data_IF_066018459429
#
_entry.id   IF_066018459429
#
_cell.length_a   1.000
_cell.length_b   1.000
_cell.length_c   1.000
_cell.angle_alpha   90.00
_cell.angle_beta   90.00
_cell.angle_gamma   90.00
#
_symmetry.space_group_name_H-M   'P 1'
#
loop_
_entity.id
_entity.type
_entity.pdbx_description
1 polymer ?
#
# COMPACT_ATOMS: atom_id res chain seq x y z
N UNK A 1 13.47 33.35 5.29
CA UNK A 1 12.63 32.29 6.35
C UNK A 1 11.10 32.03 6.01
N UNK A 2 10.92 30.59 6.45
CA UNK A 2 10.14 30.13 6.04
C UNK A 2 9.14 30.25 6.80
N UNK A 3 7.75 31.41 7.41
CA UNK A 3 7.06 31.36 8.36
C UNK A 3 6.49 30.25 8.88
N UNK A 4 7.04 29.87 9.70
CA UNK A 4 6.15 28.23 9.40
C UNK A 4 4.63 28.88 10.26
N UNK A 5 3.69 28.79 10.26
CA UNK A 5 2.38 29.38 10.77
C UNK A 5 2.12 28.00 11.20
N UNK A 6 2.10 28.22 12.68
CA UNK A 6 1.83 27.52 13.79
C UNK A 6 0.49 26.59 13.37
N UNK A 7 -0.56 27.18 12.47
CA UNK A 7 -1.52 26.24 12.24
C UNK A 7 -1.34 25.31 11.35
N UNK A 8 -0.58 26.06 10.32
CA UNK A 8 -0.15 25.33 9.21
C UNK A 8 0.95 23.86 9.12
N UNK A 9 1.52 23.73 10.35
CA UNK A 9 2.15 22.42 11.07
C UNK A 9 1.11 21.64 11.91
N UNK A 10 -0.56 22.24 12.26
CA UNK A 10 -1.36 21.48 12.96
C UNK A 10 -1.97 20.52 11.46
N UNK A 11 -2.09 21.22 10.58
CA UNK A 11 -2.35 20.18 9.53
C UNK A 11 -1.28 19.52 8.98
N UNK A 12 -1.60 17.85 9.39
CA UNK A 12 -0.55 17.18 9.15
C UNK A 12 -0.21 16.52 7.58
N UNK A 13 0.82 15.91 7.42
CA UNK A 13 0.75 15.51 6.00
C UNK A 13 -0.25 14.65 5.51
N UNK A 14 -0.41 15.06 4.22
CA UNK A 14 -1.30 14.14 3.37
C UNK A 14 -1.57 12.75 3.61
N UNK A 15 -2.28 11.84 3.99
CA UNK A 15 -2.36 10.34 3.88
C UNK A 15 -2.63 9.78 2.74
N UNK A 16 -2.97 10.34 1.82
CA UNK A 16 -2.76 9.98 0.81
C UNK A 16 -1.79 9.47 -0.08
N UNK A 17 -0.48 10.24 -0.02
CA UNK A 17 0.84 9.82 -0.41
C UNK A 17 1.07 8.06 -0.10
N UNK A 18 0.91 7.94 1.13
CA UNK A 18 1.19 6.60 1.94
C UNK A 18 -0.16 5.93 1.06
N UNK A 19 -1.20 6.19 1.07
CA UNK A 19 -1.93 5.09 0.42
C UNK A 19 -1.54 4.98 -0.78
N UNK A 20 -1.13 5.85 -1.29
CA UNK A 20 -0.95 5.72 -2.58
C UNK A 20 0.42 4.51 -3.12
N UNK A 21 1.16 5.02 -1.96
CA UNK A 21 2.32 4.42 -2.48
C UNK A 21 1.99 2.56 -2.03
N UNK A 22 1.33 2.24 -1.25
CA UNK A 22 0.59 0.90 -0.70
C UNK A 22 -0.03 0.45 -2.16
N UNK A 23 -1.17 0.99 -2.71
CA UNK A 23 -1.13 0.39 -4.09
C UNK A 23 -0.84 0.26 -5.13
N UNK A 24 0.20 0.92 -5.20
CA UNK A 24 1.77 0.72 -6.23
C UNK A 24 2.46 -0.59 -6.10
N UNK A 25 2.41 -0.89 -4.71
CA UNK A 25 3.04 -2.20 -4.90
C UNK A 25 1.92 -3.57 -4.95
N UNK A 26 0.52 -3.10 -4.08
CA UNK A 26 -0.30 -4.17 -4.47
C UNK A 26 -0.46 -4.16 -6.30
N UNK A 27 -0.53 -3.07 -7.15
CA UNK A 27 -0.29 -3.18 -8.66
C UNK A 27 0.88 -3.78 -9.36
N UNK A 28 1.68 -3.71 -8.38
CA UNK A 28 3.10 -4.27 -8.85
C UNK A 28 3.17 -6.08 -8.43
N UNK A 29 2.46 -6.20 -7.33
CA UNK A 29 1.66 -7.83 -7.17
C UNK A 29 0.94 -8.56 -7.97
N UNK A 30 0.07 -7.74 -8.48
CA UNK A 30 -1.21 -8.28 -9.59
C UNK A 30 -0.06 -8.14 -10.99
N UNK A 31 0.38 -7.58 -10.85
CA UNK A 31 0.77 -7.21 -12.47
C UNK A 31 2.23 -8.62 -12.72
N UNK A 32 2.35 -9.33 -11.39
CA UNK A 32 3.35 -10.96 -11.91
C UNK A 32 2.32 -11.93 -12.32
N UNK A 33 1.14 -11.71 -11.60
CA UNK A 33 -0.14 -12.87 -12.12
C UNK A 33 -0.10 -13.41 -12.92
N UNK A 34 -0.46 -12.81 -14.42
CA UNK A 34 0.30 -12.79 -15.47
C UNK A 34 0.98 -13.88 -16.06
N UNK A 35 2.29 -13.59 -15.31
CA UNK A 35 3.29 -14.56 -15.71
C UNK A 35 3.18 -15.68 -14.53
N UNK A 36 2.94 -16.06 -13.60
CA UNK A 36 2.78 -16.91 -12.72
C UNK A 36 1.98 -17.91 -13.53
N UNK A 37 0.81 -17.78 -14.15
CA UNK A 37 -0.04 -18.39 -14.93
C UNK A 37 0.59 -18.84 -16.35
N UNK A 38 1.08 -17.79 -16.77
CA UNK A 38 1.72 -18.66 -18.02
C UNK A 38 2.67 -19.36 -17.88
N UNK A 39 3.82 -19.40 -17.01
CA UNK A 39 4.50 -20.39 -16.27
C UNK A 39 3.78 -21.92 -16.01
N UNK A 40 3.08 -21.41 -15.49
CA UNK A 40 1.64 -22.91 -14.83
C UNK A 40 1.11 -23.13 -15.66
N UNK A 41 0.81 -22.60 -17.48
CA UNK A 41 0.74 -23.77 -18.48
C UNK A 41 1.41 -24.10 -19.54
N UNK A 42 2.60 -23.31 -19.25
CA UNK A 42 4.07 -23.97 -19.96
C UNK A 42 4.52 -25.39 -19.16
N UNK A 43 4.04 -25.46 -18.12
CA UNK A 43 5.08 -26.64 -16.75
C UNK A 43 6.45 -25.76 -16.80
N UNK A 44 6.65 -24.64 -16.54
CA UNK A 44 7.42 -24.06 -16.74
C UNK A 44 8.59 -23.82 -15.17
N UNK A 45 9.67 -24.35 -15.32
CA UNK A 45 10.78 -24.40 -13.64
C UNK A 45 10.71 -22.24 -13.01
N UNK A 46 10.34 -21.45 -13.82
CA UNK A 46 9.99 -20.03 -14.07
C UNK A 46 8.62 -20.52 -12.06
N UNK A 47 8.02 -20.97 -12.50
CA UNK A 47 6.90 -21.27 -11.99
C UNK A 47 7.40 -21.02 -10.27
N UNK A 48 8.13 -21.68 -9.85
CA UNK A 48 8.47 -21.30 -8.16
C UNK A 48 9.18 -19.88 -8.35
N UNK A 49 10.06 -19.29 -8.90
CA UNK A 49 10.26 -17.67 -9.03
C UNK A 49 9.21 -16.97 -9.35
N UNK A 50 8.18 -17.16 -9.71
CA UNK A 50 7.37 -15.99 -10.24
C UNK A 50 6.28 -16.13 -9.41
N UNK A 51 6.02 -16.93 -8.40
CA UNK A 51 5.29 -17.17 -7.19
C UNK A 51 6.17 -16.53 -5.67
N UNK A 52 7.12 -16.98 -5.88
CA UNK A 52 8.02 -15.95 -4.86
C UNK A 52 8.52 -14.17 -5.18
N UNK A 53 8.50 -14.19 -6.46
CA UNK A 53 8.28 -12.50 -6.59
C UNK A 53 6.38 -11.97 -5.91
N UNK A 54 5.52 -12.77 -6.19
CA UNK A 54 4.35 -12.10 -5.54
C UNK A 54 4.06 -11.98 -4.10
N UNK A 55 5.04 -13.24 -3.61
CA UNK A 55 4.65 -13.27 -2.12
C UNK A 55 6.11 -11.74 -1.67
N UNK A 56 6.91 -11.97 -2.49
CA UNK A 56 7.66 -10.91 -1.88
C UNK A 56 7.28 -9.52 -2.52
N UNK A 57 6.24 -8.77 -3.33
CA UNK A 57 5.32 -8.17 -3.29
C UNK A 57 4.12 -7.93 -2.26
N UNK A 58 3.47 -8.94 -1.78
CA UNK A 58 2.82 -8.97 -0.55
C UNK A 58 3.03 -8.58 0.56
N UNK A 59 4.19 -8.99 1.02
CA UNK A 59 5.00 -9.14 2.22
C UNK A 59 5.33 -7.68 2.50
N UNK A 60 5.70 -6.66 1.16
CA UNK A 60 6.52 -5.07 1.32
C UNK A 60 4.80 -4.50 1.36
N UNK A 61 3.73 -4.94 0.79
CA UNK A 61 2.21 -4.35 1.10
C UNK A 61 1.90 -3.95 2.40
N UNK A 62 1.93 -5.47 2.64
CA UNK A 62 1.46 -5.66 4.55
C UNK A 62 2.55 -5.02 5.56
N UNK A 63 3.80 -4.87 5.37
CA UNK A 63 4.43 -4.07 5.96
C UNK A 63 4.19 -2.47 5.91
N UNK A 64 3.55 -2.08 4.49
CA UNK A 64 3.22 -0.62 4.37
C UNK A 64 2.46 -0.57 5.15
N UNK A 65 0.93 -1.41 4.81
CA UNK A 65 -0.07 -1.40 5.84
C UNK A 65 0.14 -1.34 7.42
N UNK A 66 0.39 -2.07 7.76
CA UNK A 66 1.14 -1.79 9.44
C UNK A 66 1.64 -1.27 9.69
N UNK A 67 2.78 -0.22 8.71
CA UNK A 67 2.95 0.91 8.94
C UNK A 67 2.02 2.29 9.02
N UNK A 68 1.03 1.81 8.10
CA UNK A 68 0.23 2.72 8.13
C UNK A 68 -0.78 3.01 8.76
N UNK A 69 -1.53 2.14 9.85
CA UNK A 69 -2.47 1.93 10.62
C UNK A 69 -1.89 2.08 11.57
N UNK A 70 -0.69 2.10 11.96
CA UNK A 70 0.20 2.69 13.08
C UNK A 70 0.46 4.52 12.92
N UNK A 71 0.96 4.76 12.50
CA UNK A 71 1.10 6.43 11.88
C UNK A 71 -0.16 7.14 11.88
N UNK A 72 -1.26 6.76 11.46
CA UNK A 72 -2.49 7.17 11.37
C UNK A 72 -2.78 8.12 12.46
N UNK A 73 -2.93 9.23 12.45
CA UNK A 73 -3.03 10.07 13.85
C UNK A 73 -4.67 9.67 13.88
N UNK A 74 -5.18 9.80 15.04
CA UNK A 74 -7.10 9.56 15.37
C UNK A 74 -7.61 11.24 15.48
N UNK A 75 -7.34 11.88 14.68
CA UNK A 75 -8.21 12.90 13.87
C UNK A 75 -8.73 14.38 14.36
N UNK A 76 -7.85 14.59 15.38
CA UNK A 76 -8.06 16.19 15.86
C UNK A 76 -7.82 17.45 14.15
N UNK A 77 -6.99 16.73 13.25
CA UNK A 77 -6.77 17.85 12.25
C UNK A 77 -6.35 17.11 10.89
N UNK A 78 -7.08 16.20 10.49
CA UNK A 78 -7.13 15.68 9.02
C UNK A 78 -8.36 15.81 8.75
N UNK A 79 -8.23 16.25 6.92
CA UNK A 79 -9.03 16.51 6.30
C UNK A 79 -10.24 15.33 5.77
N UNK A 80 -9.63 14.27 6.71
CA UNK A 80 -10.57 12.86 5.98
C UNK A 80 -11.18 11.96 7.48
N UNK A 81 -11.89 11.14 7.23
CA UNK A 81 -11.91 10.93 8.25
C UNK A 81 -11.17 9.42 8.02
N UNK A 82 -10.61 8.87 9.64
CA UNK A 82 -9.85 8.10 10.02
C UNK A 82 -9.99 6.39 9.59
N UNK A 83 -11.71 6.17 9.66
CA UNK A 83 -11.87 5.05 9.06
C UNK A 83 -12.29 5.21 7.81
N UNK A 84 -12.60 6.18 7.15
CA UNK A 84 -12.64 5.68 5.68
C UNK A 84 -11.23 5.24 5.29
N UNK A 85 -10.09 5.99 5.35
CA UNK A 85 -8.70 5.90 5.31
C UNK A 85 -8.21 4.33 5.58
N UNK A 86 -8.99 3.60 6.83
CA UNK A 86 -8.55 2.19 7.04
C UNK A 86 -9.76 1.36 6.51
N UNK A 87 -10.57 1.78 5.65
CA UNK A 87 -11.35 0.76 4.71
C UNK A 87 -10.87 0.71 3.31
N UNK A 88 -10.76 2.18 3.14
CA UNK A 88 -9.36 1.87 1.43
C UNK A 88 -8.14 1.05 1.80
N UNK A 89 -7.43 1.29 2.98
CA UNK A 89 -6.89 0.13 3.03
C UNK A 89 -6.95 -0.76 3.03
N UNK A 90 -8.07 -1.63 3.62
CA UNK A 90 -7.96 -2.54 3.93
C UNK A 90 -8.69 -3.37 2.08
N UNK A 91 -9.77 -2.41 1.38
CA UNK A 91 -9.79 -2.91 -0.08
C UNK A 91 -8.25 -2.88 -0.92
N UNK A 92 -7.45 -2.27 -0.62
CA UNK A 92 -6.23 -2.20 -1.19
C UNK A 92 -5.92 -3.60 -1.02
N UNK A 93 -5.22 -4.07 0.03
CA UNK A 93 -4.89 -5.22 1.08
C UNK A 93 -5.46 -6.44 0.30
N UNK A 94 -6.54 -6.29 0.29
CA UNK A 94 -7.73 -7.61 -0.09
C UNK A 94 -7.58 -8.13 -2.16
N UNK A 95 -6.91 -7.40 -2.92
CA UNK A 95 -6.36 -7.68 -3.51
C UNK A 95 -4.83 -7.60 -4.16
N UNK A 96 -4.16 -7.74 -3.25
CA UNK A 96 -2.82 -8.52 -3.09
C UNK A 96 -2.97 -10.03 -2.91
#
# INVERSE_FOLDING_TARGET
MKSTNPISAMFGKSPFKAMQKHMRIVDECVAEVPGLFQALVDNDAALISQKDKIFEKEEAADELKNTLRHHLPKSIFMPVDRRDLLELLDMQDSIA
#
